data_IF_310018212143
#
_entry.id   IF_310018212143
#
_cell.length_a   1.000
_cell.length_b   1.000
_cell.length_c   1.000
_cell.angle_alpha   90.00
_cell.angle_beta   90.00
_cell.angle_gamma   90.00
#
_symmetry.space_group_name_H-M   'P 1'
#
loop_
_entity.id
_entity.type
_entity.pdbx_description
1 polymer ?
#
# COMPACT_ATOMS: atom_id res chain seq x y z
N UNK A 1 -12.71 -17.59 7.16
CA UNK A 1 -12.46 -16.39 7.22
C UNK A 1 -11.70 -16.79 8.47
N UNK A 2 -10.57 -16.08 9.13
CA UNK A 2 -9.64 -15.68 9.86
C UNK A 2 -10.38 -14.94 10.95
N UNK A 3 -10.64 -14.91 12.39
CA UNK A 3 -10.44 -14.10 13.26
C UNK A 3 -9.64 -13.32 13.99
N UNK A 4 -9.56 -11.88 13.89
CA UNK A 4 -8.59 -11.42 15.04
C UNK A 4 -9.26 -10.51 16.08
N UNK A 5 -8.90 -10.38 17.28
CA UNK A 5 -9.10 -9.88 18.09
C UNK A 5 -8.68 -8.23 18.69
N UNK A 6 -8.38 -7.42 18.77
CA UNK A 6 -7.54 -6.15 18.84
C UNK A 6 -8.19 -5.48 20.13
N UNK A 7 -7.39 -4.28 20.73
CA UNK A 7 -7.71 -4.08 21.31
C UNK A 7 -7.50 -2.27 21.34
N UNK A 8 -8.65 -1.32 21.08
CA UNK A 8 -8.61 -0.19 20.78
C UNK A 8 -8.90 0.87 21.50
N UNK A 9 -8.48 1.98 22.03
CA UNK A 9 -8.74 2.65 22.52
C UNK A 9 -9.63 3.52 22.03
N UNK A 10 -10.50 4.32 23.17
CA UNK A 10 -11.66 5.06 23.22
C UNK A 10 -11.87 6.36 21.99
N UNK A 11 -10.57 7.17 21.57
CA UNK A 11 -10.25 7.84 20.18
C UNK A 11 -10.41 7.39 18.99
N UNK A 12 -9.36 5.99 19.35
CA UNK A 12 -9.42 4.99 17.64
C UNK A 12 -10.95 4.65 17.10
N UNK A 13 -11.69 3.82 18.48
CA UNK A 13 -13.62 3.73 18.15
C UNK A 13 -14.17 4.58 17.46
N UNK A 14 -14.24 5.88 18.40
CA UNK A 14 -14.56 7.16 18.04
C UNK A 14 -14.72 7.23 16.46
N UNK A 15 -13.31 7.39 16.06
CA UNK A 15 -12.42 7.91 14.92
C UNK A 15 -13.40 6.73 13.64
N UNK A 16 -13.33 5.81 13.97
CA UNK A 16 -14.11 4.73 13.00
C UNK A 16 -15.10 4.92 13.33
N UNK A 17 -16.09 5.19 14.06
CA UNK A 17 -17.35 5.37 13.79
C UNK A 17 -18.14 6.44 13.67
N UNK A 18 -17.50 7.66 13.62
CA UNK A 18 -17.52 8.64 12.85
C UNK A 18 -17.33 8.91 11.42
N UNK A 19 -16.37 7.62 10.20
CA UNK A 19 -15.94 7.20 9.48
C UNK A 19 -17.02 6.42 8.64
N UNK A 20 -17.40 5.17 9.48
CA UNK A 20 -18.55 4.57 9.15
C UNK A 20 -19.55 5.08 9.05
N UNK A 21 -20.48 6.14 9.82
CA UNK A 21 -21.74 6.86 9.82
C UNK A 21 -21.46 7.79 8.50
N UNK A 22 -20.20 8.62 8.32
CA UNK A 22 -19.95 9.21 6.41
C UNK A 22 -20.47 8.55 5.94
N UNK A 23 -19.68 7.43 5.71
CA UNK A 23 -19.48 6.46 4.23
C UNK A 23 -20.45 5.92 4.55
N UNK A 24 -21.95 5.36 5.41
CA UNK A 24 -22.76 4.34 5.40
C UNK A 24 -21.93 2.95 5.46
N UNK A 25 -20.66 2.62 6.20
CA UNK A 25 -20.70 1.61 5.92
C UNK A 25 -20.45 0.81 7.26
N UNK A 26 -20.13 -0.17 7.60
CA UNK A 26 -19.97 -0.98 9.25
C UNK A 26 -18.56 -0.83 9.56
N UNK A 27 -18.28 -0.71 11.29
CA UNK A 27 -17.38 -0.32 11.44
C UNK A 27 -16.10 -1.59 10.92
N UNK A 28 -16.55 -2.96 10.56
CA UNK A 28 -15.71 -3.75 10.07
C UNK A 28 -15.03 -3.57 8.80
N UNK A 29 -15.76 -3.35 8.39
CA UNK A 29 -15.48 -2.77 6.78
C UNK A 29 -14.31 -1.57 6.89
N UNK A 30 -14.75 -0.29 7.80
CA UNK A 30 -13.69 0.33 7.55
C UNK A 30 -12.55 -0.24 8.09
N UNK A 31 -12.49 -0.71 9.66
CA UNK A 31 -10.94 -1.28 10.11
C UNK A 31 -10.17 -1.94 8.86
N UNK A 32 -10.93 -2.83 8.17
CA UNK A 32 -10.05 -3.60 6.91
C UNK A 32 -9.90 -2.87 5.95
N UNK A 33 -10.40 -1.79 5.68
CA UNK A 33 -9.60 -0.55 4.79
C UNK A 33 -8.79 0.04 5.47
N UNK A 34 -8.84 0.37 6.87
CA UNK A 34 -7.54 1.38 7.30
C UNK A 34 -6.39 0.46 7.30
N UNK A 35 -6.76 -0.89 7.58
CA UNK A 35 -5.94 -1.91 7.72
C UNK A 35 -4.84 -2.00 6.25
N UNK A 36 -5.90 -1.84 5.32
CA UNK A 36 -5.20 -1.70 3.75
C UNK A 36 -4.02 -0.85 3.11
N UNK A 37 -4.92 0.58 3.89
CA UNK A 37 -4.39 1.76 4.05
C UNK A 37 -2.95 1.40 4.42
N UNK A 38 -3.16 1.31 6.23
CA UNK A 38 -1.66 1.34 6.73
C UNK A 38 -0.99 0.54 6.28
N UNK A 39 -0.69 -0.71 5.94
CA UNK A 39 0.09 -1.28 4.97
C UNK A 39 0.68 -1.16 3.95
N UNK A 40 -0.57 -0.77 3.51
CA UNK A 40 0.51 0.40 2.12
C UNK A 40 1.11 1.43 2.33
N UNK A 41 1.02 1.74 3.27
CA UNK A 41 1.93 3.21 3.44
C UNK A 41 3.23 2.84 4.23
N UNK A 42 3.00 1.44 4.81
CA UNK A 42 4.22 0.55 5.87
C UNK A 42 4.91 0.40 4.67
N UNK A 43 4.33 -0.07 3.25
CA UNK A 43 5.24 -0.61 2.27
C UNK A 43 6.23 0.41 1.65
N UNK A 44 5.27 1.68 1.45
CA UNK A 44 6.32 2.78 0.96
C UNK A 44 6.91 3.05 1.79
N UNK A 45 7.05 3.21 2.78
CA UNK A 45 8.30 3.93 3.75
C UNK A 45 9.02 3.23 3.83
N UNK A 46 8.75 1.73 4.10
CA UNK A 46 9.98 0.92 3.87
C UNK A 46 10.76 1.01 2.34
N UNK A 47 10.42 1.60 1.12
CA UNK A 47 10.93 1.41 -0.04
C UNK A 47 11.53 2.54 0.11
N UNK A 48 11.05 3.55 0.29
CA UNK A 48 10.99 5.31 0.41
C UNK A 48 12.84 4.84 1.32
N UNK A 49 13.14 4.20 2.36
CA UNK A 49 14.45 4.16 3.30
C UNK A 49 15.12 2.91 3.00
N UNK A 50 14.88 2.67 1.37
CA UNK A 50 16.30 1.36 1.22
C UNK A 50 16.51 0.31 1.46
N UNK A 51 14.56 0.00 2.41
CA UNK A 51 14.87 -1.50 2.82
C UNK A 51 13.91 -2.75 2.36
N UNK A 52 12.86 -1.86 1.04
CA UNK A 52 12.20 -3.21 -0.23
C UNK A 52 13.48 -2.39 -1.86
N UNK A 53 13.16 -3.50 -2.20
CA UNK A 53 13.40 -3.10 -3.72
C UNK A 53 12.31 -2.85 -4.60
N UNK A 54 11.98 -2.05 -5.66
CA UNK A 54 11.01 -2.36 -6.38
C UNK A 54 10.01 -3.66 -6.34
N UNK A 55 10.61 -4.71 -6.96
CA UNK A 55 10.46 -5.62 -7.08
C UNK A 55 9.76 -6.27 -6.05
N UNK A 56 10.07 -6.18 -4.64
CA UNK A 56 9.41 -6.96 -3.67
C UNK A 56 8.10 -5.66 -2.91
N UNK A 57 8.48 -4.66 -3.00
CA UNK A 57 7.14 -3.76 -2.97
C UNK A 57 6.63 -4.34 -3.86
N UNK A 58 6.19 -4.64 -5.43
CA UNK A 58 5.21 -5.42 -6.16
C UNK A 58 4.82 -6.30 -6.28
N UNK A 59 5.77 -7.28 -5.75
CA UNK A 59 5.24 -8.64 -5.04
C UNK A 59 4.26 -8.55 -3.87
N UNK A 60 5.18 -7.54 -2.55
CA UNK A 60 4.36 -7.78 -1.31
C UNK A 60 2.38 -7.35 -1.23
N UNK A 61 2.77 -6.00 -2.99
CA UNK A 61 1.31 -5.77 -3.23
C UNK A 61 0.53 -6.76 -4.36
N UNK A 62 1.03 -7.26 -4.64
CA UNK A 62 0.23 -8.34 -5.88
C UNK A 62 0.44 -7.55 -6.63
N UNK A 63 1.32 -6.02 -7.38
CA UNK A 63 1.08 -5.35 -8.20
C UNK A 63 2.24 -5.88 -9.08
N UNK A 64 1.70 -5.39 -10.41
CA UNK A 64 2.94 -5.22 -11.62
C UNK A 64 4.31 -4.47 -11.13
N UNK A 65 5.48 -4.47 -11.59
CA UNK A 65 6.11 -3.25 -11.49
C UNK A 65 6.00 -2.62 -12.24
N UNK A 66 5.33 -1.80 -13.25
CA UNK A 66 4.41 -0.74 -13.69
C UNK A 66 3.25 0.08 -12.71
N UNK A 67 2.27 -0.73 -12.12
CA UNK A 67 1.33 -0.78 -11.25
C UNK A 67 2.17 0.19 -10.13
N UNK A 68 3.48 -0.48 -9.39
CA UNK A 68 3.76 0.04 -8.38
C UNK A 68 4.70 1.19 -8.73
N UNK A 69 5.40 1.43 -9.70
CA UNK A 69 5.57 2.67 -10.25
C UNK A 69 4.62 3.43 -9.91
N UNK A 70 3.61 3.30 -10.91
CA UNK A 70 2.45 4.47 -10.62
C UNK A 70 1.69 4.38 -9.62
N UNK A 71 1.71 3.84 -8.56
CA UNK A 71 1.63 3.82 -7.58
C UNK A 71 2.31 4.46 -6.36
N UNK A 72 3.74 4.16 -6.72
CA UNK A 72 4.57 5.22 -5.89
C UNK A 72 4.50 6.55 -6.28
N UNK A 73 4.21 7.21 -7.71
CA UNK A 73 3.87 8.12 -8.03
C UNK A 73 2.76 9.02 -7.21
N UNK A 74 1.47 8.06 -7.28
CA UNK A 74 0.81 8.79 -6.29
C UNK A 74 0.92 9.25 -5.34
N UNK A 75 1.89 8.58 -4.72
CA UNK A 75 2.49 8.98 -3.53
C UNK A 75 3.53 10.06 -3.36
N UNK A 76 3.94 10.66 -4.78
CA UNK A 76 5.10 11.62 -4.81
C UNK A 76 6.38 10.52 -3.77
N UNK A 77 6.55 9.35 -4.50
CA UNK A 77 8.26 8.72 -4.22
C UNK A 77 8.25 8.57 -5.85
N UNK A 78 9.26 9.37 -5.96
CA UNK A 78 10.22 8.85 -7.27
C UNK A 78 10.91 7.48 -7.07
N UNK A 79 10.81 6.79 -8.33
CA UNK A 79 11.26 5.49 -8.92
C UNK A 79 12.87 6.33 -9.44
N UNK A 80 13.87 5.76 -8.89
CA UNK A 80 15.25 6.37 -10.22
C UNK A 80 14.77 5.43 -11.07
N UNK A 81 14.27 5.22 -12.11
CA UNK A 81 14.30 4.24 -13.15
C UNK A 81 14.71 5.42 -14.40
N UNK A 82 16.28 4.53 -15.04
CA UNK A 82 16.14 5.81 -16.36
C UNK A 82 15.62 5.01 -17.33
N UNK A 83 15.59 5.86 -18.38
CA UNK A 83 15.26 5.18 -19.92
C UNK A 83 15.37 3.91 -20.16
N UNK A 84 16.81 3.99 -20.06
CA UNK A 84 17.78 2.63 -20.69
C UNK A 84 18.00 1.67 -19.46
N UNK A 85 17.16 1.49 -18.35
CA UNK A 85 16.73 0.64 -17.41
C UNK A 85 15.66 -0.10 -17.99
N UNK A 86 14.44 0.87 -18.61
CA UNK A 86 13.00 -0.24 -19.52
C UNK A 86 13.92 -0.69 -20.68
N UNK A 87 14.85 -0.08 -21.30
CA UNK A 87 14.99 -0.87 -23.00
C UNK A 87 15.84 -2.42 -22.55
N UNK A 88 16.41 -1.98 -21.10
CA UNK A 88 17.14 -3.80 -20.49
C UNK A 88 16.06 -4.38 -20.14
N UNK A 89 14.68 -3.87 -19.27
CA UNK A 89 14.10 -5.07 -19.00
C UNK A 89 13.29 -5.78 -20.33
N UNK A 90 13.51 -4.83 -21.52
CA UNK A 90 12.11 -5.46 -23.06
C UNK A 90 13.43 -6.29 -23.19
N UNK A 91 14.83 -6.37 -23.55
CA UNK A 91 15.66 -7.41 -24.30
C UNK A 91 15.39 -8.36 -23.25
N UNK A 92 14.93 -8.68 -22.10
CA UNK A 92 15.12 -10.12 -22.05
C UNK A 92 13.77 -10.82 -21.80
N UNK A 93 12.76 -10.20 -22.32
CA UNK A 93 11.49 -11.07 -22.82
C UNK A 93 11.36 -11.33 -24.22
N UNK A 94 12.48 -11.52 -25.25
CA UNK A 94 13.26 -12.39 -26.55
C UNK A 94 13.37 -13.63 -26.28
#
# INVERSE_FOLDING_TARGET
>A
MKVMSLRLNKEEIREIEEIAKKEKKDKSSIVRELIGYGLLYRAIKHYKEGKLSLERISKQLNLSISETIDMLADFGVEVPIEYDDYLKGYEGLE
#
